data_IF_404109021443
#
_entry.id   IF_404109021443
#
_cell.length_a   1.000
_cell.length_b   1.000
_cell.length_c   1.000
_cell.angle_alpha   90.00
_cell.angle_beta   90.00
_cell.angle_gamma   90.00
#
_symmetry.space_group_name_H-M   'P 1'
#
loop_
_entity.id
_entity.type
_entity.pdbx_description
1 polymer ?
#
# COMPACT_ATOMS: atom_id res chain seq x y z
N UNK A 1 -26.42 -1.62 -25.37
CA UNK A 1 -24.87 -0.84 -25.09
C UNK A 1 -24.76 -1.64 -23.49
N UNK A 2 -23.52 -2.53 -23.19
CA UNK A 2 -23.67 -3.05 -22.24
C UNK A 2 -23.70 -1.88 -20.57
N UNK A 3 -24.44 -1.63 -19.59
CA UNK A 3 -24.53 -0.96 -18.59
C UNK A 3 -23.78 -1.56 -17.71
N UNK A 4 -23.03 -0.30 -17.27
CA UNK A 4 -22.06 -0.99 -16.68
C UNK A 4 -22.39 -0.96 -15.05
N UNK A 5 -22.67 -2.05 -14.08
CA UNK A 5 -22.64 -1.88 -12.67
C UNK A 5 -21.97 -0.92 -12.06
N UNK A 6 -22.84 0.89 -11.72
CA UNK A 6 -22.18 1.31 -10.76
C UNK A 6 -21.46 1.17 -9.37
N UNK A 7 -20.59 2.06 -9.00
CA UNK A 7 -19.63 1.13 -7.79
C UNK A 7 -20.37 1.10 -6.59
N UNK A 8 -21.80 1.84 -6.75
CA UNK A 8 -23.01 1.54 -5.73
C UNK A 8 -23.75 0.67 -5.62
N UNK A 9 -23.44 -0.34 -6.95
CA UNK A 9 -24.06 -2.07 -6.91
C UNK A 9 -23.35 -2.94 -6.22
N UNK A 10 -24.24 -3.79 -5.95
CA UNK A 10 -23.62 -4.95 -5.51
C UNK A 10 -22.85 -6.21 -6.72
N UNK A 11 -23.63 -6.15 -7.53
CA UNK A 11 -22.73 -6.57 -8.86
C UNK A 11 -21.74 -6.11 -9.36
N UNK A 12 -21.44 -4.65 -8.92
CA UNK A 12 -19.75 -4.12 -9.15
C UNK A 12 -18.82 -5.01 -7.88
N UNK A 13 -18.96 -5.88 -7.00
CA UNK A 13 -18.47 -5.99 -5.77
C UNK A 13 -18.13 -7.79 -5.76
N UNK A 14 -18.91 -8.52 -6.99
CA UNK A 14 -19.22 -9.85 -6.51
C UNK A 14 -17.83 -10.61 -7.24
N UNK A 15 -17.18 -9.85 -8.33
CA UNK A 15 -15.76 -11.05 -8.89
C UNK A 15 -14.73 -11.29 -8.05
N UNK A 16 -14.64 -12.34 -7.81
CA UNK A 16 -13.74 -13.14 -6.95
C UNK A 16 -12.32 -13.33 -7.57
N UNK A 17 -12.56 -13.35 -9.17
CA UNK A 17 -10.57 -12.87 -9.44
C UNK A 17 -10.65 -11.17 -9.75
N UNK A 18 -11.38 -10.45 -9.90
CA UNK A 18 -10.86 -9.77 -9.33
C UNK A 18 -9.97 -8.71 -7.48
N UNK A 19 -10.80 -9.70 -6.66
CA UNK A 19 -10.29 -9.77 -5.37
C UNK A 19 -9.49 -10.05 -5.11
N UNK A 20 -9.25 -11.29 -6.04
CA UNK A 20 -7.94 -12.33 -5.65
C UNK A 20 -6.35 -11.80 -6.34
N UNK A 21 -7.09 -11.26 -7.20
CA UNK A 21 -5.85 -10.22 -7.86
C UNK A 21 -5.15 -8.69 -6.90
N UNK A 22 -6.36 -8.10 -6.82
CA UNK A 22 -6.57 -7.04 -5.91
C UNK A 22 -5.71 -7.12 -4.66
N UNK A 23 -6.09 -8.29 -4.03
CA UNK A 23 -5.45 -8.30 -2.47
C UNK A 23 -3.93 -8.81 -2.78
N UNK A 24 -3.49 -10.00 -3.90
CA UNK A 24 -2.34 -9.70 -4.47
C UNK A 24 -1.40 -8.90 -4.81
N UNK A 25 -1.48 -7.90 -5.16
CA UNK A 25 -1.18 -6.91 -5.86
C UNK A 25 -1.21 -6.06 -4.02
N UNK A 26 -2.19 -5.59 -3.63
CA UNK A 26 -1.97 -5.29 -1.88
C UNK A 26 -0.82 -5.71 -1.29
N UNK A 27 -0.52 -7.08 -1.26
CA UNK A 27 0.15 -7.60 -0.38
C UNK A 27 1.30 -7.78 -1.00
N UNK A 28 1.68 -7.40 -2.43
CA UNK A 28 3.16 -7.58 -2.95
C UNK A 28 3.59 -6.02 -2.76
N UNK A 29 2.54 -4.99 -2.70
CA UNK A 29 3.67 -3.91 -2.24
C UNK A 29 3.62 -3.83 -0.76
N UNK A 30 2.69 -4.20 0.19
CA UNK A 30 3.02 -4.03 1.80
C UNK A 30 3.92 -4.67 1.84
N UNK A 31 4.07 -5.90 1.30
CA UNK A 31 5.97 -6.80 1.71
C UNK A 31 6.66 -5.82 1.18
N UNK A 32 6.95 -5.56 0.21
CA UNK A 32 7.91 -4.65 -0.76
C UNK A 32 7.91 -3.39 -0.03
N UNK A 33 6.82 -2.73 0.32
CA UNK A 33 7.31 -1.29 1.59
C UNK A 33 8.14 -1.53 2.99
N UNK A 34 7.30 -2.71 3.61
CA UNK A 34 7.73 -3.32 4.93
C UNK A 34 9.32 -3.76 4.89
N UNK A 35 9.72 -4.33 3.74
CA UNK A 35 11.05 -4.70 3.32
C UNK A 35 12.39 -3.50 3.29
N UNK A 36 11.40 -2.72 2.42
CA UNK A 36 12.68 -1.37 1.95
C UNK A 36 12.52 -0.27 3.06
N UNK A 37 11.34 -0.06 4.22
CA UNK A 37 11.62 0.53 4.96
C UNK A 37 12.50 -0.02 6.52
N UNK A 38 12.01 -1.30 6.69
CA UNK A 38 12.91 -2.06 7.83
C UNK A 38 14.55 -1.82 7.66
N UNK A 39 14.52 -1.94 6.40
CA UNK A 39 15.90 -2.63 6.15
C UNK A 39 17.09 -0.82 6.38
N UNK A 40 16.26 0.16 5.25
CA UNK A 40 16.94 1.29 5.77
C UNK A 40 16.49 1.91 7.16
N UNK A 41 15.62 1.59 7.93
CA UNK A 41 15.67 2.31 9.23
C UNK A 41 16.54 1.43 9.91
N UNK A 42 16.66 0.11 9.69
CA UNK A 42 18.18 -0.61 10.81
C UNK A 42 19.37 0.20 10.25
N UNK A 43 19.23 0.43 9.01
CA UNK A 43 20.67 1.00 7.96
C UNK A 43 21.13 2.38 9.17
N UNK A 44 19.92 3.12 8.65
CA UNK A 44 20.10 4.62 9.10
C UNK A 44 20.16 4.87 10.46
N UNK A 45 19.54 4.08 11.45
CA UNK A 45 19.90 4.11 12.70
C UNK A 45 21.03 3.43 13.64
N UNK A 46 21.87 2.48 12.33
CA UNK A 46 22.55 1.87 12.82
C UNK A 46 24.29 2.59 12.94
N UNK A 47 24.04 3.21 11.22
CA UNK A 47 25.30 3.65 11.22
C UNK A 47 25.49 5.46 11.39
N UNK A 48 24.09 5.94 11.35
CA UNK A 48 23.92 7.28 11.17
C UNK A 48 23.19 7.74 11.91
N UNK A 49 22.70 7.56 13.30
CA UNK A 49 21.81 7.83 14.28
C UNK A 49 21.85 9.44 14.27
N UNK A 50 22.69 9.90 14.09
CA UNK A 50 22.63 11.08 14.35
C UNK A 50 21.85 12.43 13.75
N UNK A 51 21.10 11.92 12.04
CA UNK A 51 20.39 12.68 11.51
C UNK A 51 19.24 12.89 11.52
N UNK A 52 18.75 12.56 13.39
CA UNK A 52 17.33 13.01 13.61
C UNK A 52 16.62 12.22 12.67
N UNK A 53 15.41 11.19 13.67
CA UNK A 53 14.39 10.59 13.44
C UNK A 53 13.78 10.52 12.39
N UNK A 54 13.27 12.59 12.79
CA UNK A 54 12.32 12.05 10.81
C UNK A 54 12.89 12.37 9.78
N UNK A 55 13.78 12.49 9.79
CA UNK A 55 14.93 12.01 8.51
C UNK A 55 14.92 10.68 8.59
N UNK A 56 15.41 9.94 9.32
CA UNK A 56 15.54 8.20 9.67
C UNK A 56 14.09 7.99 8.86
N UNK A 57 12.82 8.38 9.23
CA UNK A 57 11.75 7.77 9.10
C UNK A 57 11.47 8.40 7.38
N UNK A 58 11.89 9.89 7.21
CA UNK A 58 11.00 10.09 6.02
C UNK A 58 12.24 9.38 4.56
N UNK A 59 13.25 9.09 4.92
CA UNK A 59 14.32 8.57 3.70
C UNK A 59 13.89 6.97 3.71
N UNK A 60 13.37 6.27 4.92
CA UNK A 60 13.08 4.68 5.33
C UNK A 60 12.13 4.93 4.41
N UNK A 61 11.10 5.34 4.84
CA UNK A 61 9.70 5.30 3.38
C UNK A 61 9.71 5.20 2.37
N UNK A 62 10.75 6.59 1.94
CA UNK A 62 11.12 6.80 0.54
C UNK A 62 11.64 5.62 0.21
N UNK A 63 12.49 4.62 0.75
CA UNK A 63 13.14 3.25 0.50
C UNK A 63 12.08 2.45 0.50
N UNK A 64 11.30 2.10 1.40
CA UNK A 64 9.54 1.73 1.37
C UNK A 64 9.57 1.76 0.11
N UNK A 65 8.93 2.42 -0.33
CA UNK A 65 8.07 2.57 -1.58
C UNK A 65 8.95 2.51 -2.85
N UNK A 66 10.18 2.60 -3.07
CA UNK A 66 10.69 2.48 -4.09
C UNK A 66 11.60 0.90 -4.02
N UNK A 67 11.57 0.19 -3.09
CA UNK A 67 11.47 -1.33 -3.09
C UNK A 67 10.14 -1.67 -3.60
N UNK A 68 9.00 -1.20 -3.03
CA UNK A 68 7.27 -1.84 -3.82
C UNK A 68 7.48 -1.56 -5.13
N UNK A 69 7.53 -0.47 -5.67
CA UNK A 69 7.76 -0.01 -6.91
C UNK A 69 8.48 -1.01 -7.76
N UNK A 70 10.04 -0.87 -7.55
CA UNK A 70 11.05 -2.39 -8.08
C UNK A 70 10.03 -3.65 -8.13
N UNK A 71 9.87 -4.06 -7.12
CA UNK A 71 9.31 -5.43 -7.26
C UNK A 71 7.56 -5.42 -7.91
N UNK A 72 6.84 -4.43 -7.87
CA UNK A 72 6.18 -4.59 -8.28
C UNK A 72 6.22 -4.47 -10.17
N UNK A 73 6.79 -3.46 -10.19
CA UNK A 73 7.66 -3.39 -12.05
C UNK A 73 7.65 -4.60 -12.43
N UNK A 74 8.79 -5.29 -11.75
CA UNK A 74 9.59 -6.76 -12.07
C UNK A 74 8.88 -7.19 -12.00
N UNK A 75 7.71 -7.49 -11.17
CA UNK A 75 6.90 -8.61 -11.60
C UNK A 75 5.34 -8.18 -12.25
N UNK A 76 5.40 -7.27 -12.80
CA UNK A 76 4.03 -6.95 -13.50
C UNK A 76 4.70 -7.71 -15.14
N UNK A 77 6.41 -6.80 -15.17
CA UNK A 77 6.79 -7.16 -16.43
C UNK A 77 6.97 -8.84 -16.82
N UNK A 78 7.70 -9.37 -16.04
CA UNK A 78 8.10 -10.64 -16.04
C UNK A 78 6.66 -11.94 -15.68
N UNK A 79 5.93 -11.24 -15.08
CA UNK A 79 4.57 -11.96 -15.17
C UNK A 79 3.76 -12.09 -16.06
N UNK A 80 2.10 -12.57 -15.65
CA UNK A 80 1.68 -13.09 -16.84
C UNK A 80 1.31 -11.62 -17.74
N UNK A 81 1.20 -10.35 -17.05
CA UNK A 81 0.81 -9.38 -17.48
C UNK A 81 0.99 -8.95 -18.77
N UNK A 82 2.83 -9.23 -19.16
CA UNK A 82 3.60 -9.16 -19.66
C UNK A 82 3.56 -7.19 -20.30
N UNK A 83 3.26 -6.63 -19.25
CA UNK A 83 3.29 -4.77 -19.73
C UNK A 83 4.91 -4.50 -19.99
N UNK A 84 4.61 -3.33 -21.13
CA UNK A 84 5.74 -2.47 -21.46
C UNK A 84 6.34 -1.65 -20.09
N UNK A 85 7.60 -1.74 -20.10
CA UNK A 85 8.39 -1.28 -19.15
C UNK A 85 7.95 -0.10 -18.41
N UNK A 86 7.51 1.00 -19.11
CA UNK A 86 6.80 2.39 -19.18
C UNK A 86 5.30 2.45 -18.59
N UNK A 87 4.89 1.37 -18.62
CA UNK A 87 3.49 0.98 -18.37
C UNK A 87 3.19 0.24 -16.99
N UNK A 88 4.26 -0.85 -17.04
CA UNK A 88 4.49 -1.24 -15.94
C UNK A 88 4.96 -0.31 -14.06
N UNK A 89 5.64 0.38 -14.54
CA UNK A 89 6.48 1.40 -13.86
C UNK A 89 5.60 2.48 -13.39
N UNK A 90 5.01 2.75 -14.27
CA UNK A 90 3.77 3.69 -13.46
C UNK A 90 2.55 3.12 -12.93
N UNK A 91 2.40 2.20 -13.31
CA UNK A 91 0.69 1.45 -12.66
C UNK A 91 1.83 0.99 -11.33
N UNK A 92 2.67 0.61 -10.91
CA UNK A 92 3.59 0.11 -9.73
C UNK A 92 3.78 1.47 -8.85
N UNK A 93 4.05 2.70 -9.10
CA UNK A 93 4.14 3.81 -9.08
C UNK A 93 2.84 4.23 -8.16
N UNK A 94 1.74 4.23 -9.09
CA UNK A 94 0.63 4.71 -8.87
C UNK A 94 -0.06 3.78 -7.53
N UNK A 95 0.19 2.16 -7.45
CA UNK A 95 -0.20 1.57 -6.38
C UNK A 95 0.20 1.75 -5.24
N UNK A 96 2.14 1.59 -5.51
CA UNK A 96 3.01 1.98 -4.31
C UNK A 96 2.59 3.14 -3.33
N UNK A 97 2.85 4.18 -3.81
CA UNK A 97 2.48 5.48 -3.16
C UNK A 97 1.49 5.66 -3.39
N UNK A 98 0.14 5.76 -3.63
CA UNK A 98 -1.31 5.66 -2.93
C UNK A 98 -1.14 4.56 -1.84
N UNK A 99 -0.55 3.47 -1.48
CA UNK A 99 -0.64 3.10 -0.44
C UNK A 99 0.22 3.17 0.51
N UNK A 100 1.17 3.50 0.16
CA UNK A 100 1.96 4.52 1.22
C UNK A 100 1.31 6.02 1.73
N UNK A 101 0.53 6.59 1.33
CA UNK A 101 0.26 7.55 1.57
C UNK A 101 -1.58 7.17 2.24
N UNK A 102 -2.09 5.81 2.12
CA UNK A 102 -3.92 5.73 2.59
C UNK A 102 -2.64 5.09 4.15
N UNK A 103 -1.55 4.19 4.24
CA UNK A 103 -0.89 3.80 4.91
C UNK A 103 -0.67 4.52 6.05
N UNK A 104 0.01 5.91 6.12
CA UNK A 104 0.36 7.11 7.02
C UNK A 104 -0.84 7.70 7.18
N UNK A 105 -2.00 7.83 6.24
CA UNK A 105 -3.26 8.33 7.00
C UNK A 105 -3.95 7.79 7.70
N UNK A 106 -4.29 6.41 7.33
CA UNK A 106 -4.53 5.50 8.21
C UNK A 106 -4.22 5.97 9.51
N UNK A 107 -2.58 5.30 9.94
CA UNK A 107 -1.96 5.44 10.83
C UNK A 107 -1.94 7.09 11.56
N UNK A 108 -2.23 8.05 11.14
CA UNK A 108 -2.92 9.47 11.39
C UNK A 108 -3.63 9.52 12.21
N UNK A 109 -4.93 9.13 11.33
CA UNK A 109 -6.07 9.26 11.80
C UNK A 109 -5.95 8.18 12.80
N UNK A 110 -5.95 7.39 12.99
CA UNK A 110 -5.91 5.97 14.03
C UNK A 110 -5.20 6.57 15.41
N UNK A 111 -3.72 7.27 15.41
CA UNK A 111 -3.23 8.31 16.43
C UNK A 111 -4.15 9.53 16.56
N UNK A 112 -4.97 9.84 15.62
CA UNK A 112 -5.48 11.21 16.01
C UNK A 112 -6.77 10.68 17.10
N UNK A 113 -7.06 9.30 16.36
CA UNK A 113 -8.84 9.13 17.36
C UNK A 113 -8.40 8.41 18.79
N UNK A 114 -7.08 7.49 18.30
CA UNK A 114 -7.45 6.60 19.58
C UNK A 114 -6.20 7.00 20.58
N UNK A 115 -5.46 7.70 20.66
CA UNK A 115 -4.40 8.10 21.62
C UNK A 115 -4.53 9.83 21.40
N UNK A 116 -5.14 10.42 20.76
CA UNK A 116 -5.59 11.71 21.37
C UNK A 116 -4.56 12.99 21.07
N UNK A 117 -3.79 12.16 20.09
CA UNK A 117 -2.67 13.20 19.88
C UNK A 117 -1.32 12.45 21.07
N UNK A 118 -1.26 11.35 22.40
CA UNK A 118 -0.82 11.70 23.42
C UNK A 118 0.01 9.60 23.30
N UNK A 119 1.44 9.75 22.79
CA UNK A 119 1.43 8.19 22.46
C UNK A 119 1.78 7.56 23.95
N UNK A 120 1.46 6.48 24.02
CA UNK A 120 1.38 5.84 25.22
C UNK A 120 1.70 4.65 24.85
N UNK A 121 2.96 4.03 25.07
CA UNK A 121 3.64 2.95 24.05
C UNK A 121 3.31 1.92 25.09
N UNK A 122 2.72 1.78 26.35
CA UNK A 122 2.45 0.42 27.47
C UNK A 122 1.69 0.04 27.41
N UNK A 123 0.24 0.82 26.52
CA UNK A 123 -0.90 0.53 26.78
C UNK A 123 -1.61 -0.63 25.71
N UNK A 124 -2.27 -1.61 25.73
CA UNK A 124 -3.02 -2.70 25.11
C UNK A 124 -3.86 -1.82 24.26
N UNK A 125 -4.17 -0.73 24.10
CA UNK A 125 -4.99 0.12 23.38
C UNK A 125 -4.12 0.43 22.00
N UNK A 126 -2.82 1.10 22.28
CA UNK A 126 -1.43 1.17 21.28
C UNK A 126 -1.41 0.31 20.53
N UNK A 127 -1.10 -0.99 20.68
CA UNK A 127 -0.89 -2.24 20.17
C UNK A 127 -2.15 -2.02 19.20
N UNK A 128 -3.46 -2.28 19.55
CA UNK A 128 -4.69 -2.11 19.00
C UNK A 128 -5.05 -1.18 17.89
N UNK A 129 -4.55 0.02 18.21
CA UNK A 129 -4.47 0.87 17.30
C UNK A 129 -3.43 0.73 16.38
N UNK A 130 -2.59 0.14 16.31
CA UNK A 130 -1.78 -0.23 15.46
C UNK A 130 -1.79 -0.93 14.14
N UNK A 131 -2.47 -2.62 14.83
CA UNK A 131 -3.50 -3.24 14.48
C UNK A 131 -4.35 -2.97 13.30
N UNK A 132 -5.63 -1.75 14.27
CA UNK A 132 -6.53 -1.60 13.83
C UNK A 132 -6.08 -0.76 12.53
N UNK A 133 -5.18 0.04 12.64
CA UNK A 133 -4.61 0.93 11.27
C UNK A 133 -4.24 0.47 10.05
N UNK A 134 -3.54 -0.92 10.17
CA UNK A 134 -2.75 -1.85 9.34
C UNK A 134 -4.12 -2.54 8.82
N UNK A 135 -5.03 -2.78 9.38
CA UNK A 135 -6.38 -3.43 8.71
C UNK A 135 -6.76 -2.32 7.97
N UNK A 136 -7.48 -1.40 8.49
CA UNK A 136 -8.17 0.13 7.77
C UNK A 136 -7.23 0.09 6.44
N UNK A 137 -5.47 0.23 6.81
CA UNK A 137 -4.99 0.83 5.36
C UNK A 137 -5.21 -0.24 4.35
N UNK A 138 -4.96 -1.52 4.97
CA UNK A 138 -5.15 -2.73 3.61
C UNK A 138 -6.47 -2.87 2.87
N UNK A 139 -7.45 -2.88 3.87
CA UNK A 139 -8.93 -2.81 3.45
C UNK A 139 -9.17 -1.69 2.34
N UNK A 140 -8.81 -0.15 2.80
CA UNK A 140 -8.81 0.60 1.60
C UNK A 140 -7.61 0.25 0.05
N UNK A 141 -7.00 0.33 0.24
CA UNK A 141 -6.51 -0.04 -0.29
C UNK A 141 -6.77 -1.98 -1.47
N UNK A 142 -7.19 -2.11 -0.44
CA UNK A 142 -8.11 -3.77 -1.34
C UNK A 142 -9.27 -3.11 -2.12
N UNK A 143 -9.95 -2.20 -1.72
CA UNK A 143 -11.05 -1.42 -2.00
C UNK A 143 -10.72 -0.73 -3.54
N UNK A 144 -9.68 -0.03 -3.20
CA UNK A 144 -8.81 0.83 -4.27
C UNK A 144 -8.53 0.33 -5.53
N UNK A 145 -7.97 -0.39 -5.08
CA UNK A 145 -7.42 -1.68 -5.97
C UNK A 145 -8.06 -2.63 -6.82
N UNK A 146 -9.08 -2.90 -6.17
CA UNK A 146 -10.66 -4.09 -7.16
C UNK A 146 -11.17 -2.34 -7.83
N UNK A 147 -11.43 -1.37 -7.21
CA UNK A 147 -12.34 -0.35 -8.37
C UNK A 147 -11.53 -0.21 -9.34
N UNK A 148 -9.94 0.28 -9.37
CA UNK A 148 -8.94 0.62 -10.26
C UNK A 148 -9.04 -0.63 -11.08
N UNK A 149 -8.70 -2.18 -10.98
CA UNK A 149 -8.76 -3.44 -11.75
C UNK A 149 -9.99 -3.40 -12.61
N UNK A 150 -11.34 -2.82 -12.01
CA UNK A 150 -12.63 -3.42 -12.57
C UNK A 150 -12.78 -1.72 -13.05
N UNK A 151 -12.04 -1.01 -13.23
CA UNK A 151 -12.30 0.48 -14.30
C UNK A 151 -11.33 0.33 -15.41
N UNK A 152 -9.58 0.48 -14.70
CA UNK A 152 -8.93 0.36 -15.85
C UNK A 152 -8.46 -1.02 -16.69
N UNK A 153 -8.70 -2.39 -16.18
CA UNK A 153 -8.67 -3.71 -15.95
C UNK A 153 -9.28 -4.00 -17.81
N UNK A 154 -9.74 -3.18 -18.07
CA UNK A 154 -9.66 -3.10 -20.08
C UNK A 154 -9.17 -3.00 -20.46
N UNK A 155 -8.03 -3.50 -21.39
CA UNK A 155 -7.34 -4.08 -21.89
C UNK A 155 -7.38 -5.21 -22.44
N UNK A 156 -7.94 -5.85 -23.53
CA UNK A 156 -7.56 -7.09 -24.23
C UNK A 156 -7.52 -8.26 -23.94
N UNK A 157 -8.81 -9.41 -23.31
CA UNK A 157 -9.33 -10.05 -24.43
C UNK A 157 -10.90 -10.53 -23.79
#
# INVERSE_FOLDING_TARGET
SPTYPTVASSTFWTSRSTWKRAALNTTRCLVGCNVGDFSSMWYLQTFHPDIGMGIIMALSMASGVTTSVLLETVLLRLGKDSLFWVAAARTAVGMSMISMLTMELAENIVDYYLTGGTVQLDSLIFWAAILVSLLAGFLTLLLYNYMRLKKYGKTCH
#
